data_IF_811259392912
#
_entry.id   IF_811259392912
#
_cell.length_a   1.000
_cell.length_b   1.000
_cell.length_c   1.000
_cell.angle_alpha   90.00
_cell.angle_beta   90.00
_cell.angle_gamma   90.00
#
_symmetry.space_group_name_H-M   'P 1'
#
loop_
_entity.id
_entity.type
_entity.pdbx_description
1 polymer ?
#
# COMPACT_ATOMS: atom_id res chain seq x y z
N UNK A 1 18.92 -49.45 -47.91
CA UNK A 1 20.35 -48.80 -47.82
C UNK A 1 19.69 -47.60 -48.86
N UNK A 2 20.20 -46.33 -48.25
CA UNK A 2 20.22 -45.19 -48.74
C UNK A 2 19.45 -44.51 -49.84
N UNK A 3 18.36 -43.40 -49.63
CA UNK A 3 18.80 -42.05 -48.74
C UNK A 3 18.21 -40.85 -49.54
N UNK A 4 17.15 -39.85 -49.12
CA UNK A 4 17.59 -38.37 -49.45
C UNK A 4 16.56 -37.76 -49.91
N UNK A 5 15.93 -36.99 -49.40
CA UNK A 5 15.81 -35.37 -49.86
C UNK A 5 14.70 -35.05 -50.60
N UNK A 6 13.80 -34.12 -50.42
CA UNK A 6 13.67 -32.99 -50.33
C UNK A 6 12.05 -32.30 -49.78
N UNK A 7 11.79 -31.88 -48.87
CA UNK A 7 11.99 -30.16 -48.85
C UNK A 7 11.24 -28.83 -49.36
N UNK A 8 10.99 -27.90 -48.52
CA UNK A 8 10.27 -26.48 -49.22
C UNK A 8 8.80 -26.18 -50.06
N UNK A 9 8.26 -25.15 -49.28
CA UNK A 9 8.63 -24.35 -48.43
C UNK A 9 7.33 -22.98 -47.90
N UNK A 10 7.38 -22.70 -47.06
CA UNK A 10 6.72 -21.50 -46.42
C UNK A 10 6.34 -20.57 -47.52
N UNK A 11 5.28 -20.01 -46.71
CA UNK A 11 5.05 -18.14 -45.88
C UNK A 11 3.27 -18.27 -45.78
N UNK A 12 3.13 -17.60 -44.95
CA UNK A 12 2.16 -16.78 -44.36
C UNK A 12 2.18 -16.29 -42.38
N UNK A 13 2.82 -15.64 -42.49
CA UNK A 13 2.60 -14.10 -41.50
C UNK A 13 2.03 -14.47 -40.19
N UNK A 14 3.06 -14.36 -39.10
CA UNK A 14 2.93 -14.45 -37.51
C UNK A 14 2.46 -12.75 -37.34
N UNK A 15 1.05 -12.48 -37.35
CA UNK A 15 0.66 -11.74 -36.88
C UNK A 15 0.21 -11.26 -35.52
N UNK A 16 -0.01 -12.20 -35.07
CA UNK A 16 -0.91 -12.74 -33.92
C UNK A 16 -0.44 -12.43 -32.23
N UNK A 17 0.88 -11.99 -32.14
CA UNK A 17 1.27 -12.19 -30.78
C UNK A 17 1.16 -11.02 -30.57
N UNK A 18 0.96 -9.85 -31.37
CA UNK A 18 0.64 -8.46 -30.69
C UNK A 18 -0.72 -8.27 -30.01
N UNK A 19 -1.67 -8.44 -30.57
CA UNK A 19 -2.80 -8.13 -30.32
C UNK A 19 -3.70 -8.83 -29.06
N UNK A 20 -3.35 -10.07 -28.88
CA UNK A 20 -3.64 -10.99 -27.79
C UNK A 20 -3.10 -10.00 -26.62
N UNK A 21 -1.56 -9.93 -26.61
CA UNK A 21 -1.12 -9.07 -25.26
C UNK A 21 -1.18 -7.80 -24.70
N UNK A 22 -1.92 -7.09 -26.02
CA UNK A 22 -2.57 -5.77 -25.61
C UNK A 22 -4.53 -6.23 -24.92
N UNK A 23 -5.15 -7.27 -25.50
CA UNK A 23 -6.28 -7.49 -24.75
C UNK A 23 -6.28 -8.13 -23.48
N UNK A 24 -5.20 -9.04 -23.04
CA UNK A 24 -4.91 -9.86 -22.08
C UNK A 24 -4.49 -8.78 -20.82
N UNK A 25 -3.73 -7.71 -20.99
CA UNK A 25 -3.11 -6.71 -20.06
C UNK A 25 -4.76 -5.51 -19.86
N UNK A 26 -5.33 -5.51 -21.02
CA UNK A 26 -6.34 -4.25 -20.70
C UNK A 26 -7.66 -5.16 -19.83
N UNK A 27 -8.11 -7.02 -19.98
CA UNK A 27 -8.87 -7.00 -18.70
C UNK A 27 -8.39 -7.60 -17.76
N UNK A 28 -7.45 -7.44 -17.18
CA UNK A 28 -6.56 -7.71 -16.17
C UNK A 28 -6.56 -6.41 -15.50
N UNK A 29 -6.30 -5.63 -15.95
CA UNK A 29 -6.35 -3.93 -15.41
C UNK A 29 -7.84 -3.91 -15.53
N UNK A 30 -8.40 -4.23 -15.58
CA UNK A 30 -9.88 -3.25 -15.73
C UNK A 30 -10.49 -4.67 -14.19
N UNK A 31 -10.45 -5.77 -14.07
CA UNK A 31 -10.81 -6.66 -12.91
C UNK A 31 -10.04 -5.92 -11.51
N UNK A 32 -9.05 -5.76 -12.01
CA UNK A 32 -8.09 -5.64 -10.59
C UNK A 32 -9.00 -4.10 -10.14
N UNK A 33 -9.01 -3.14 -10.80
CA UNK A 33 -9.62 -2.11 -10.44
C UNK A 33 -10.55 -1.88 -10.04
N UNK A 34 -11.88 -3.01 -10.73
CA UNK A 34 -13.01 -3.01 -10.35
C UNK A 34 -13.00 -3.57 -9.02
N UNK A 35 -12.43 -4.84 -8.44
CA UNK A 35 -11.78 -5.43 -6.87
C UNK A 35 -11.21 -4.06 -5.94
N UNK A 36 -10.37 -3.49 -6.71
CA UNK A 36 -9.71 -2.40 -5.91
C UNK A 36 -10.99 -1.32 -5.52
N UNK A 37 -11.72 -0.96 -6.30
CA UNK A 37 -13.02 -0.24 -6.04
C UNK A 37 -14.09 -0.81 -5.32
N UNK A 38 -13.82 -2.03 -5.16
CA UNK A 38 -15.45 -2.94 -4.64
C UNK A 38 -14.83 -2.68 -2.95
N UNK A 39 -13.34 -2.86 -2.89
CA UNK A 39 -12.71 -3.30 -1.51
C UNK A 39 -12.96 -1.87 -0.78
N UNK A 40 -12.83 -0.33 -1.67
CA UNK A 40 -13.39 0.71 -1.36
C UNK A 40 -13.15 1.76 -1.94
N UNK A 41 -14.23 2.49 -2.21
CA UNK A 41 -14.06 3.76 -3.10
C UNK A 41 -13.49 4.79 -2.25
N UNK A 42 -12.99 4.81 -0.91
CA UNK A 42 -12.35 5.95 -0.30
C UNK A 42 -10.79 6.15 -0.86
N UNK A 43 -9.82 7.12 -1.11
CA UNK A 43 -8.46 7.48 -1.61
C UNK A 43 -8.10 8.33 0.02
N UNK A 44 -7.29 7.73 0.77
CA UNK A 44 -7.11 8.69 1.73
C UNK A 44 -5.39 8.55 1.16
N UNK A 45 -4.85 8.57 0.08
CA UNK A 45 -3.75 9.27 -0.28
C UNK A 45 -3.75 10.84 -0.93
N UNK A 46 -5.37 11.51 -1.58
CA UNK A 46 -5.43 12.06 -1.73
C UNK A 46 -5.78 13.33 -0.38
N UNK A 47 -6.31 12.83 1.09
CA UNK A 47 -6.20 13.37 2.09
C UNK A 47 -4.98 13.85 2.65
N UNK A 48 -3.86 12.55 2.50
CA UNK A 48 -2.75 12.78 2.71
C UNK A 48 -1.80 13.87 1.93
N UNK A 49 -2.10 13.94 0.77
CA UNK A 49 -1.88 15.12 -0.50
C UNK A 49 -1.96 15.98 0.40
N UNK A 50 -3.31 16.38 0.45
CA UNK A 50 -3.42 17.88 1.23
C UNK A 50 -2.78 18.03 2.73
N UNK A 51 -2.55 17.19 3.67
CA UNK A 51 -2.24 17.73 5.01
C UNK A 51 -0.23 17.71 4.30
N UNK A 52 0.28 16.93 3.55
CA UNK A 52 1.52 16.99 3.21
C UNK A 52 1.84 18.60 2.26
N UNK A 53 1.17 18.88 1.53
CA UNK A 53 1.10 20.26 1.22
C UNK A 53 0.87 21.36 2.44
N UNK A 54 0.55 21.12 3.37
CA UNK A 54 0.00 21.94 4.08
C UNK A 54 1.27 21.96 5.50
N UNK A 55 1.93 21.00 5.99
CA UNK A 55 2.81 20.85 6.93
C UNK A 55 3.95 21.59 6.54
N UNK A 56 4.13 22.13 7.69
CA UNK A 56 5.42 23.02 7.42
C UNK A 56 6.50 21.94 7.68
N UNK A 57 7.58 22.96 6.80
CA UNK A 57 8.85 22.03 7.08
C UNK A 57 9.61 21.69 7.90
N UNK A 58 10.04 20.71 8.64
CA UNK A 58 10.70 20.37 9.87
C UNK A 58 9.80 19.88 10.88
N UNK A 59 8.58 19.84 10.96
CA UNK A 59 7.80 19.42 12.07
C UNK A 59 7.48 18.08 12.04
N UNK A 60 7.79 17.98 13.55
CA UNK A 60 8.34 16.55 13.67
C UNK A 60 8.89 15.55 13.63
N UNK A 61 10.46 16.12 12.88
CA UNK A 61 12.06 15.38 12.76
C UNK A 61 12.24 14.84 14.02
N UNK A 62 11.98 15.24 14.89
CA UNK A 62 12.51 14.60 16.46
C UNK A 62 12.37 13.87 16.57
N UNK A 63 11.30 13.07 16.27
CA UNK A 63 10.41 11.86 16.36
C UNK A 63 11.19 11.07 15.33
N UNK A 64 11.65 11.05 14.36
CA UNK A 64 12.04 10.09 13.83
C UNK A 64 13.65 10.03 14.08
N UNK A 65 14.22 10.80 14.99
CA UNK A 65 15.29 10.48 15.74
C UNK A 65 15.24 9.67 17.10
N UNK A 66 14.44 9.69 17.26
CA UNK A 66 13.70 8.82 18.72
C UNK A 66 14.03 7.60 19.40
N UNK A 67 14.94 6.75 20.01
CA UNK A 67 14.97 5.62 20.24
C UNK A 67 13.73 4.73 19.66
N UNK A 68 12.92 5.08 19.99
CA UNK A 68 11.54 4.27 20.43
C UNK A 68 10.63 4.17 18.85
N UNK A 69 11.21 5.29 17.99
CA UNK A 69 11.04 5.57 16.79
C UNK A 69 11.78 4.35 15.71
N UNK A 70 12.44 4.37 16.34
CA UNK A 70 13.77 3.93 15.71
C UNK A 70 13.84 2.11 15.73
N UNK A 71 13.43 1.56 16.57
CA UNK A 71 13.29 -0.09 17.45
C UNK A 71 12.09 -0.48 16.99
N UNK A 72 10.64 0.61 16.90
CA UNK A 72 9.50 0.43 16.29
C UNK A 72 9.92 0.30 14.57
N UNK A 73 10.83 0.72 14.08
CA UNK A 73 11.02 0.92 12.78
C UNK A 73 11.66 0.09 12.14
N UNK A 74 12.91 -0.47 12.60
CA UNK A 74 13.91 -1.76 12.57
C UNK A 74 13.70 -3.15 13.25
N UNK A 75 11.82 -2.85 13.86
CA UNK A 75 12.01 -4.37 14.78
C UNK A 75 13.06 -4.80 15.84
N UNK A 76 13.70 -4.68 16.00
CA UNK A 76 14.92 -4.60 16.64
C UNK A 76 14.53 -5.05 18.04
N UNK A 77 13.65 -4.38 18.73
CA UNK A 77 13.75 -4.84 19.72
C UNK A 77 13.78 -6.46 20.82
N UNK A 78 14.74 -6.08 22.11
CA UNK A 78 15.57 -7.52 21.92
C UNK A 78 14.45 -8.14 23.07
N UNK A 79 12.80 -7.70 22.93
CA UNK A 79 11.84 -9.08 23.20
C UNK A 79 11.23 -9.54 21.97
N UNK A 80 11.22 -10.89 21.85
CA UNK A 80 10.70 -11.63 20.89
C UNK A 80 8.56 -10.81 20.57
N UNK A 81 8.40 -10.23 21.37
CA UNK A 81 6.65 -10.05 21.37
C UNK A 81 7.16 -8.57 21.90
N UNK A 82 6.45 -7.38 21.11
CA UNK A 82 5.69 -6.26 21.90
C UNK A 82 5.82 -5.03 21.13
N UNK A 83 6.56 -4.79 20.16
CA UNK A 83 6.88 -3.25 19.87
C UNK A 83 6.53 -3.16 18.12
N UNK A 84 5.19 -4.05 17.64
CA UNK A 84 4.78 -3.65 16.45
C UNK A 84 3.81 -2.32 16.36
N UNK A 85 3.39 -2.15 17.57
CA UNK A 85 2.66 -0.85 17.54
C UNK A 85 3.37 0.79 18.18
N UNK A 86 3.81 1.29 17.21
CA UNK A 86 3.89 3.24 17.82
C UNK A 86 2.65 3.16 18.11
N UNK A 87 2.52 4.75 19.35
CA UNK A 87 1.36 5.45 19.74
C UNK A 87 1.63 6.40 19.76
N UNK A 88 0.66 7.46 19.27
CA UNK A 88 1.87 8.87 19.14
C UNK A 88 0.26 9.68 19.76
N UNK A 89 0.43 9.81 21.56
CA UNK A 89 -0.75 11.08 21.96
C UNK A 89 0.16 12.15 22.31
N UNK A 90 -1.38 13.32 22.42
CA UNK A 90 -0.91 14.69 22.82
C UNK A 90 -2.39 15.52 22.92
N UNK A 91 -2.16 16.91 23.03
CA UNK A 91 -3.29 17.39 23.68
C UNK A 91 -3.78 17.81 21.65
N UNK A 92 -5.31 18.10 21.87
CA UNK A 92 -5.26 18.67 20.05
C UNK A 92 -4.60 19.67 19.79
N UNK A 93 -4.33 19.92 18.85
CA UNK A 93 -3.84 21.09 18.46
C UNK A 93 -2.05 21.17 18.12
N UNK A 94 -1.38 20.01 19.08
CA UNK A 94 -0.02 20.34 18.95
C UNK A 94 0.69 19.69 17.70
N UNK A 95 -0.29 19.13 16.22
CA UNK A 95 -0.13 18.72 15.42
C UNK A 95 0.49 17.71 14.56
N UNK A 96 -0.28 16.50 15.63
CA UNK A 96 -0.26 15.33 15.50
C UNK A 96 -0.23 14.61 14.53
N UNK A 97 -1.55 14.97 13.29
CA UNK A 97 -1.93 14.76 11.83
C UNK A 97 -0.35 15.47 11.03
N UNK A 98 -0.19 16.06 11.72
CA UNK A 98 1.38 16.46 10.48
C UNK A 98 2.28 15.65 11.06
N UNK A 99 2.55 15.04 11.92
CA UNK A 99 4.31 14.14 13.02
C UNK A 99 3.17 13.08 11.84
N UNK A 100 1.88 12.34 11.83
CA UNK A 100 1.40 11.30 10.94
C UNK A 100 2.30 11.39 9.87
N UNK A 101 1.82 12.51 8.90
CA UNK A 101 1.77 12.49 7.28
C UNK A 101 3.37 12.84 7.17
N UNK A 102 4.60 13.19 8.03
CA UNK A 102 5.62 13.32 8.08
C UNK A 102 6.31 11.83 8.03
N UNK A 103 5.78 10.42 8.86
CA UNK A 103 5.89 9.76 9.56
C UNK A 103 5.79 8.65 8.20
N UNK A 104 4.20 9.18 7.74
CA UNK A 104 3.94 8.29 6.44
C UNK A 104 5.22 8.17 4.48
N UNK A 105 5.33 9.40 4.87
CA UNK A 105 6.72 9.95 3.49
C UNK A 105 7.52 9.59 3.73
N UNK A 106 8.23 9.19 5.28
CA UNK A 106 9.49 8.38 5.67
C UNK A 106 9.27 7.24 5.42
N UNK A 107 8.30 6.38 5.90
CA UNK A 107 8.07 5.34 5.52
C UNK A 107 7.93 5.01 3.74
N UNK A 108 7.02 5.35 3.05
CA UNK A 108 7.47 5.81 1.63
C UNK A 108 8.27 5.92 1.28
N UNK A 109 8.87 6.67 1.47
CA UNK A 109 10.53 6.43 0.68
C UNK A 109 11.71 5.37 1.14
N UNK A 110 11.24 5.06 2.37
CA UNK A 110 12.20 3.47 2.57
C UNK A 110 11.44 2.26 2.09
N UNK A 111 10.08 2.28 1.59
CA UNK A 111 9.35 1.33 1.60
C UNK A 111 9.88 0.91 0.03
N UNK A 112 10.33 1.97 -0.99
CA UNK A 112 10.95 1.94 -2.49
C UNK A 112 12.16 0.87 -2.13
N UNK A 113 12.68 1.00 -0.86
CA UNK A 113 13.89 0.24 -1.06
C UNK A 113 14.01 -1.29 -0.15
N UNK A 114 12.98 -1.10 0.52
CA UNK A 114 13.07 -2.37 1.62
C UNK A 114 11.91 -3.57 0.94
N UNK A 115 11.46 -2.88 0.11
CA UNK A 115 10.41 -3.48 -0.51
C UNK A 115 9.28 -4.20 0.25
N UNK A 116 8.80 -2.91 1.50
CA UNK A 116 8.03 -2.80 2.37
C UNK A 116 6.82 -2.14 1.50
N UNK A 117 5.06 -2.64 1.97
CA UNK A 117 3.62 -1.80 1.92
C UNK A 117 3.43 -0.79 2.99
N UNK A 118 2.89 0.73 2.21
CA UNK A 118 2.76 1.58 3.57
C UNK A 118 0.85 1.46 2.98
N UNK A 119 0.17 1.58 3.76
CA UNK A 119 -1.03 1.88 4.11
C UNK A 119 -1.00 2.99 4.94
N UNK A 120 -2.54 3.96 4.68
CA UNK A 120 -2.56 5.17 6.03
C UNK A 120 -4.34 5.27 5.88
N UNK A 121 -4.19 5.46 6.90
CA UNK A 121 -5.89 6.48 6.85
C UNK A 121 -5.88 7.45 7.84
N UNK A 122 -7.04 8.04 7.65
CA UNK A 122 -6.79 9.54 8.58
C UNK A 122 -8.56 9.85 8.76
N UNK A 123 -8.72 9.67 9.57
CA UNK A 123 -10.36 10.07 9.99
C UNK A 123 -10.61 11.42 9.87
N UNK A 124 -11.59 11.97 9.83
CA UNK A 124 -12.00 13.07 9.10
C UNK A 124 -13.37 13.19 10.06
N UNK A 125 -13.81 14.19 11.61
CA UNK A 125 -14.97 14.29 11.93
C UNK A 125 -15.89 14.82 11.05
N UNK A 126 -14.98 15.59 10.18
CA UNK A 126 -16.53 16.42 9.41
C UNK A 126 -16.90 15.31 8.18
N UNK A 127 -16.40 14.16 8.24
CA UNK A 127 -17.25 12.82 7.06
C UNK A 127 -17.50 11.98 7.80
N UNK A 128 -17.79 12.25 9.08
CA UNK A 128 -18.09 11.27 10.23
C UNK A 128 -19.04 9.62 9.05
N UNK A 129 -20.15 10.40 8.80
CA UNK A 129 -21.02 9.64 7.82
C UNK A 129 -20.95 8.50 6.61
N UNK A 130 -19.22 8.92 6.27
CA UNK A 130 -18.92 8.17 5.06
C UNK A 130 -17.86 7.33 5.51
N UNK A 131 -17.21 7.36 7.34
CA UNK A 131 -16.06 7.13 7.63
C UNK A 131 -16.10 5.76 8.99
N UNK A 132 -16.70 4.78 8.75
CA UNK A 132 -16.87 3.64 9.47
C UNK A 132 -15.66 3.16 9.69
N UNK A 133 -15.58 2.46 11.01
CA UNK A 133 -14.56 1.14 10.74
C UNK A 133 -14.34 0.26 9.45
N UNK A 134 -15.64 -0.27 8.98
CA UNK A 134 -15.33 -1.01 7.92
C UNK A 134 -14.98 -0.14 6.73
N UNK A 135 -15.45 0.87 6.18
CA UNK A 135 -14.75 1.64 4.99
C UNK A 135 -13.32 2.05 5.51
N UNK A 136 -12.93 2.22 6.90
CA UNK A 136 -11.32 2.22 6.90
C UNK A 136 -10.33 1.15 6.64
N UNK A 137 -10.96 -0.06 7.44
CA UNK A 137 -10.29 -1.45 6.74
C UNK A 137 -10.00 -1.47 5.77
N UNK A 138 -11.15 -1.41 4.63
CA UNK A 138 -11.65 -1.67 3.19
C UNK A 138 -10.48 -0.77 2.28
N UNK A 139 -10.32 0.35 2.49
CA UNK A 139 -9.34 1.46 2.02
C UNK A 139 -7.75 0.98 2.27
N UNK A 140 -7.42 0.04 4.12
CA UNK A 140 -6.60 0.07 3.93
C UNK A 140 -6.35 -1.73 3.27
N UNK A 141 -7.26 -2.18 3.07
CA UNK A 141 -6.98 -3.67 2.68
C UNK A 141 -6.38 -3.10 0.83
N UNK A 142 -7.42 -2.50 0.35
CA UNK A 142 -7.16 -2.11 -1.31
C UNK A 142 -5.65 -1.18 -1.25
N UNK A 143 -4.88 -0.87 -0.37
CA UNK A 143 -3.80 -0.27 -0.44
C UNK A 143 -2.87 -1.04 -0.30
N UNK A 144 -3.24 -2.36 0.63
CA UNK A 144 -1.85 -3.43 0.84
C UNK A 144 -2.54 -4.38 -0.45
N UNK A 145 -3.38 -4.39 -0.66
CA UNK A 145 -3.66 -5.06 -2.21
C UNK A 145 -2.95 -4.43 -3.39
N UNK A 146 -3.01 -3.67 -3.13
CA UNK A 146 -2.67 -2.42 -4.14
C UNK A 146 -0.88 -2.57 -4.73
N UNK A 147 -0.56 -2.54 -3.47
CA UNK A 147 1.13 -2.96 -2.79
C UNK A 147 1.53 -4.21 -3.07
N UNK A 148 0.82 -5.16 -3.46
CA UNK A 148 1.34 -6.17 -3.26
C UNK A 148 1.96 -6.86 -4.67
N UNK A 149 0.71 -6.08 -5.95
CA UNK A 149 1.08 -6.18 -7.54
C UNK A 149 0.49 -7.39 -7.68
N UNK A 150 -0.12 -8.14 -6.82
CA UNK A 150 -0.76 -9.40 -7.19
C UNK A 150 -1.94 -9.95 -7.41
N UNK A 151 -2.33 -10.59 -8.29
CA UNK A 151 -3.71 -11.34 -8.38
C UNK A 151 -4.59 -11.30 -7.25
N UNK A 152 -5.78 -10.96 -7.26
CA UNK A 152 -6.53 -11.31 -5.74
C UNK A 152 -6.65 -13.10 -5.80
N UNK A 153 -6.31 -13.83 -6.45
CA UNK A 153 -6.39 -14.97 -6.45
C UNK A 153 -5.03 -15.80 -6.35
N UNK A 154 -3.86 -15.08 -6.24
CA UNK A 154 -2.44 -15.19 -5.74
C UNK A 154 -2.06 -14.17 -4.31
N UNK A 155 -3.29 -13.64 -3.91
CA UNK A 155 -2.99 -12.97 -2.42
C UNK A 155 -3.88 -14.57 -1.25
N UNK A 156 -4.68 -15.40 -1.63
CA UNK A 156 -4.76 -16.54 -0.87
C UNK A 156 -3.73 -17.32 -0.89
N UNK A 157 -2.66 -17.55 -2.03
CA UNK A 157 -1.69 -18.58 -1.99
C UNK A 157 -0.40 -18.17 -1.65
N UNK A 158 0.22 -17.13 -1.74
CA UNK A 158 1.25 -16.20 -1.09
C UNK A 158 1.33 -16.03 0.58
N UNK A 159 0.62 -16.21 1.32
CA UNK A 159 0.21 -15.64 3.14
C UNK A 159 1.40 -16.68 3.60
N UNK A 160 1.94 -17.53 2.95
CA UNK A 160 2.72 -18.85 3.33
C UNK A 160 4.41 -18.47 3.14
N UNK A 161 4.82 -17.34 1.97
CA UNK A 161 6.13 -17.95 1.53
C UNK A 161 7.04 -16.81 1.40
N UNK A 162 6.67 -15.66 1.50
CA UNK A 162 7.16 -14.49 1.98
C UNK A 162 6.49 -13.53 2.56
N UNK A 163 6.70 -12.86 3.77
CA UNK A 163 6.41 -11.74 4.39
C UNK A 163 6.38 -10.43 3.77
N UNK A 164 6.00 -9.93 3.18
CA UNK A 164 6.54 -8.25 2.76
C UNK A 164 6.14 -8.03 4.22
N UNK A 165 6.96 -7.16 4.56
CA UNK A 165 6.51 -6.04 5.43
C UNK A 165 5.65 -4.91 5.53
N UNK A 166 5.06 -4.83 6.18
CA UNK A 166 3.59 -3.71 6.17
C UNK A 166 3.59 -2.76 7.17
N UNK A 167 3.96 -1.52 6.87
CA UNK A 167 3.55 -0.60 7.87
C UNK A 167 2.23 -0.18 7.68
N UNK A 168 1.07 0.11 8.45
CA UNK A 168 -0.49 0.69 8.91
C UNK A 168 -0.19 1.82 9.53
N UNK A 169 -0.30 2.84 9.01
CA UNK A 169 -0.71 4.09 9.76
C UNK A 169 -2.05 4.71 9.85
N UNK A 170 -2.43 4.84 11.22
CA UNK A 170 -3.63 5.41 11.22
C UNK A 170 -3.62 6.79 12.24
N UNK A 171 -4.18 7.82 11.52
CA UNK A 171 -4.04 8.95 11.96
C UNK A 171 -5.92 9.51 12.80
N UNK A 172 -5.52 10.35 13.97
CA UNK A 172 -7.22 10.52 14.53
C UNK A 172 -8.24 9.52 15.31
N UNK A 173 -7.53 8.51 15.51
CA UNK A 173 -8.12 7.44 15.91
C UNK A 173 -9.29 7.36 16.96
N UNK A 174 -9.21 8.59 17.72
CA UNK A 174 -10.07 9.31 18.70
C UNK A 174 -11.51 10.00 17.83
N UNK A 175 -11.33 10.42 16.47
CA UNK A 175 -12.39 10.68 16.19
C UNK A 175 -13.52 9.73 15.18
N UNK A 176 -12.87 8.13 15.49
CA UNK A 176 -14.03 6.95 15.18
C UNK A 176 -15.17 6.81 15.45
N UNK A 177 -16.10 6.70 15.69
CA UNK A 177 -17.68 6.53 16.22
C UNK A 177 -17.65 5.13 16.71
N UNK A 178 -17.85 4.93 17.82
CA UNK A 178 -18.18 3.37 18.12
C UNK A 178 -19.80 2.96 17.43
#
# INVERSE_FOLDING_TARGET
MSQYHHNNNTHSFNNTNSFNKVLNNCTITDDQSRILTWLSPLEPRLRHQGVQESRVENVGEWLLQTPVFKSWYTGSGGDESDNSVLFCYGDPGVGKTYISSLVIDHLCDRAREQNAIVACFYFDFAAQKEQSLNSMLGALLKQVVSGLGETPEDIMLQTTTSSRRTFICIDALDECVA
#
